data_IF_249318524916
#
_entry.id   IF_249318524916
#
_cell.length_a   1.000
_cell.length_b   1.000
_cell.length_c   1.000
_cell.angle_alpha   90.00
_cell.angle_beta   90.00
_cell.angle_gamma   90.00
#
_symmetry.space_group_name_H-M   'P 1'
#
loop_
_entity.id
_entity.type
_entity.pdbx_description
1 polymer ?
#
# COMPACT_ATOMS: atom_id res chain seq x y z
N UNK A 1 62.28 -19.02 -49.55
CA UNK A 1 63.08 -17.86 -49.17
C UNK A 1 62.75 -17.10 -47.80
N UNK A 2 62.82 -17.65 -46.68
CA UNK A 2 62.78 -16.67 -45.20
C UNK A 2 60.94 -16.56 -44.83
N UNK A 3 60.72 -17.39 -43.99
CA UNK A 3 60.93 -18.29 -42.20
C UNK A 3 61.10 -17.02 -41.25
N UNK A 4 59.42 -17.05 -41.06
CA UNK A 4 59.17 -16.55 -39.30
C UNK A 4 58.50 -17.27 -38.92
N UNK A 5 58.60 -17.72 -37.65
CA UNK A 5 58.62 -18.59 -36.81
C UNK A 5 57.62 -18.20 -35.72
N UNK A 6 56.41 -18.15 -35.35
CA UNK A 6 55.62 -17.98 -34.33
C UNK A 6 55.78 -18.84 -33.29
N UNK A 7 56.16 -17.74 -32.30
CA UNK A 7 56.36 -18.53 -30.78
C UNK A 7 54.92 -18.49 -29.91
N UNK A 8 54.47 -19.25 -29.44
CA UNK A 8 53.16 -19.71 -28.78
C UNK A 8 53.90 -19.48 -26.95
N UNK A 9 53.67 -18.58 -26.76
CA UNK A 9 54.12 -18.30 -25.35
C UNK A 9 52.91 -19.04 -24.30
N UNK A 10 53.00 -20.12 -24.04
CA UNK A 10 52.50 -21.10 -22.66
C UNK A 10 52.55 -20.43 -21.60
N UNK A 11 51.64 -19.41 -20.81
CA UNK A 11 51.80 -18.62 -19.71
C UNK A 11 50.89 -19.91 -18.99
N UNK A 12 51.46 -20.46 -17.96
CA UNK A 12 50.96 -21.61 -17.10
C UNK A 12 50.57 -20.89 -15.85
N UNK A 13 49.28 -20.46 -15.43
CA UNK A 13 49.01 -19.82 -13.77
C UNK A 13 49.19 -20.78 -13.39
N UNK A 14 50.03 -20.28 -12.10
CA UNK A 14 50.74 -21.10 -10.55
C UNK A 14 49.45 -21.76 -10.29
N UNK A 15 49.93 -23.24 -10.05
CA UNK A 15 48.94 -24.19 -9.37
C UNK A 15 48.57 -23.53 -7.65
N UNK A 16 48.83 -22.83 -7.29
CA UNK A 16 48.61 -21.87 -6.07
C UNK A 16 47.21 -21.26 -6.43
N UNK A 17 47.03 -21.04 -7.47
CA UNK A 17 45.72 -20.13 -7.26
C UNK A 17 45.01 -21.06 -8.02
N UNK A 18 44.89 -22.19 -8.46
CA UNK A 18 43.90 -23.43 -8.75
C UNK A 18 43.52 -24.41 -7.36
N UNK A 19 44.40 -23.99 -6.28
CA UNK A 19 43.87 -24.90 -4.98
C UNK A 19 43.60 -23.81 -4.08
N UNK A 20 43.57 -22.28 -3.90
CA UNK A 20 42.83 -21.44 -3.51
C UNK A 20 41.40 -21.89 -3.49
N UNK A 21 41.64 -21.82 -5.45
CA UNK A 21 39.73 -21.60 -5.96
C UNK A 21 38.90 -22.82 -5.21
N UNK A 22 39.94 -24.32 -5.41
CA UNK A 22 38.69 -25.20 -5.27
C UNK A 22 38.86 -25.10 -3.50
N UNK A 23 39.90 -24.91 -2.81
CA UNK A 23 39.18 -24.73 -1.51
C UNK A 23 37.74 -23.64 -0.80
N UNK A 24 38.00 -22.50 -1.69
CA UNK A 24 37.16 -21.92 -1.52
C UNK A 24 35.78 -22.48 -1.86
N UNK A 25 35.71 -22.92 -2.75
CA UNK A 25 34.45 -23.89 -3.47
C UNK A 25 34.08 -24.31 -2.69
N UNK A 26 34.76 -25.67 -2.49
CA UNK A 26 34.76 -26.71 -1.13
C UNK A 26 33.89 -26.20 0.31
N UNK A 27 34.53 -25.23 0.75
CA UNK A 27 34.37 -24.60 1.98
C UNK A 27 32.47 -23.51 1.77
N UNK A 28 32.32 -23.07 0.78
CA UNK A 28 31.25 -22.45 0.27
C UNK A 28 29.86 -23.41 -0.02
N UNK A 29 30.49 -24.87 -0.65
CA UNK A 29 29.41 -25.91 -0.74
C UNK A 29 29.41 -26.73 0.87
N UNK A 30 29.91 -26.80 1.35
CA UNK A 30 30.10 -26.98 2.41
C UNK A 30 28.88 -26.41 3.84
N UNK A 31 29.39 -25.00 3.44
CA UNK A 31 28.35 -24.26 4.52
C UNK A 31 26.81 -24.30 3.92
N UNK A 32 26.75 -24.84 2.74
CA UNK A 32 24.98 -25.02 1.69
C UNK A 32 24.85 -26.25 1.89
N UNK A 33 25.39 -27.32 2.24
CA UNK A 33 25.32 -28.97 2.46
C UNK A 33 24.63 -29.50 3.40
N UNK A 34 24.50 -29.06 4.37
CA UNK A 34 23.99 -29.37 5.36
C UNK A 34 22.89 -28.81 6.45
N UNK A 35 21.53 -28.15 5.62
CA UNK A 35 20.60 -28.13 6.01
C UNK A 35 19.21 -28.33 5.09
N UNK A 36 19.41 -30.04 4.82
CA UNK A 36 18.40 -30.19 4.35
C UNK A 36 17.54 -30.78 5.69
N UNK A 37 17.53 -30.29 6.46
CA UNK A 37 16.30 -30.86 7.84
C UNK A 37 15.22 -29.92 7.80
N UNK A 38 14.19 -30.28 7.37
CA UNK A 38 13.12 -29.71 7.80
C UNK A 38 12.92 -28.49 8.71
N UNK A 39 13.04 -27.18 7.73
CA UNK A 39 12.09 -26.23 8.31
C UNK A 39 10.51 -26.10 8.02
N UNK A 40 10.07 -27.10 8.85
CA UNK A 40 8.80 -26.92 9.14
C UNK A 40 8.99 -25.51 9.34
N UNK A 41 7.83 -24.86 8.81
CA UNK A 41 7.63 -23.46 8.98
C UNK A 41 6.15 -23.58 10.02
N UNK A 42 6.85 -23.81 10.98
CA UNK A 42 6.19 -23.34 12.58
C UNK A 42 6.15 -22.08 12.61
N UNK A 43 5.13 -21.73 11.92
CA UNK A 43 4.66 -20.09 12.11
C UNK A 43 4.29 -19.76 13.44
N UNK A 44 5.61 -19.82 14.24
CA UNK A 44 6.11 -18.80 15.52
C UNK A 44 5.56 -17.13 15.43
N UNK A 45 3.83 -17.24 15.35
CA UNK A 45 3.37 -16.53 15.73
C UNK A 45 4.40 -15.45 17.08
N UNK A 46 5.02 -15.01 16.88
CA UNK A 46 6.07 -13.88 17.68
C UNK A 46 5.15 -13.21 18.22
N UNK A 47 4.22 -13.30 19.55
CA UNK A 47 3.29 -12.03 20.13
C UNK A 47 4.54 -11.54 20.32
N UNK A 48 4.32 -10.09 19.92
CA UNK A 48 5.26 -8.89 19.89
C UNK A 48 4.25 -8.49 21.50
N UNK A 49 5.42 -9.26 22.49
CA UNK A 49 5.28 -8.63 23.83
C UNK A 49 5.86 -7.15 24.00
N UNK A 50 5.12 -6.47 23.50
CA UNK A 50 5.55 -5.19 23.68
C UNK A 50 5.59 -5.05 25.46
N UNK A 51 6.87 -3.74 26.05
CA UNK A 51 6.54 -3.71 27.12
C UNK A 51 5.10 -2.52 27.17
N UNK A 52 5.64 -2.14 28.56
CA UNK A 52 4.29 -0.40 28.78
C UNK A 52 5.02 0.52 28.42
N UNK A 53 6.14 0.32 28.09
CA UNK A 53 7.33 1.64 28.32
C UNK A 53 7.45 2.08 26.16
N UNK A 54 7.80 1.07 25.47
CA UNK A 54 7.78 0.77 24.34
C UNK A 54 6.22 0.95 23.70
N UNK A 55 4.99 0.70 24.40
CA UNK A 55 3.47 1.15 24.47
C UNK A 55 3.30 2.42 24.27
N UNK A 56 3.60 2.98 25.64
CA UNK A 56 3.59 4.25 25.81
C UNK A 56 4.46 5.62 25.13
N UNK A 57 5.64 4.90 24.53
CA UNK A 57 6.91 5.44 23.59
C UNK A 57 5.67 5.49 22.32
N UNK A 58 5.26 4.64 21.57
CA UNK A 58 4.32 4.80 20.19
C UNK A 58 3.05 5.77 20.61
N UNK A 59 2.57 6.37 21.62
CA UNK A 59 1.96 7.16 21.80
C UNK A 59 2.45 8.66 21.82
N UNK A 60 3.57 9.03 22.08
CA UNK A 60 4.32 10.53 22.45
C UNK A 60 4.57 10.91 21.06
N UNK A 61 3.77 11.82 20.59
CA UNK A 61 3.93 12.42 18.89
C UNK A 61 3.47 13.82 18.96
N UNK A 62 4.46 14.31 17.65
CA UNK A 62 3.53 16.14 17.62
C UNK A 62 2.43 16.40 17.54
N UNK A 63 1.71 16.80 17.85
CA UNK A 63 0.11 16.88 18.00
C UNK A 63 0.03 17.90 17.11
N UNK A 64 -1.27 18.60 16.27
CA UNK A 64 -1.63 19.16 15.34
C UNK A 64 -3.20 19.29 15.40
N UNK A 65 -4.24 20.82 15.43
CA UNK A 65 -5.64 20.72 15.17
C UNK A 65 -6.19 20.64 13.95
N UNK A 66 -7.12 19.90 13.47
CA UNK A 66 -7.63 20.38 12.52
C UNK A 66 -9.23 20.14 12.70
N UNK A 67 -9.79 21.26 12.06
CA UNK A 67 -11.33 21.37 12.63
C UNK A 67 -11.18 21.05 13.70
N UNK A 68 -11.18 21.94 14.65
CA UNK A 68 -10.74 21.65 16.35
C UNK A 68 -10.83 20.24 17.20
N UNK A 69 -10.11 19.29 16.01
CA UNK A 69 -10.12 18.25 16.26
C UNK A 69 -8.35 17.60 16.82
N UNK A 70 -7.85 17.23 17.82
CA UNK A 70 -6.38 17.17 18.11
C UNK A 70 -5.98 15.49 17.40
N UNK A 71 -4.98 15.86 16.49
CA UNK A 71 -4.09 14.39 15.94
C UNK A 71 -2.82 14.78 16.37
N UNK A 72 -2.52 13.33 16.31
CA UNK A 72 -0.57 13.58 16.77
C UNK A 72 -0.05 12.46 15.69
N UNK A 73 1.17 12.75 15.20
CA UNK A 73 2.50 11.98 14.28
C UNK A 73 3.18 11.00 15.38
N UNK A 74 3.01 9.63 15.00
CA UNK A 74 3.63 9.33 15.21
C UNK A 74 4.70 7.61 14.04
N UNK A 75 5.14 7.42 14.72
CA UNK A 75 6.36 6.26 14.18
C UNK A 75 6.08 5.14 15.01
N UNK A 76 5.78 3.56 14.33
CA UNK A 76 6.06 2.47 15.03
C UNK A 76 6.89 1.39 14.29
N UNK A 77 7.69 0.63 14.82
CA UNK A 77 8.64 -0.34 14.22
C UNK A 77 7.45 -1.50 13.87
N UNK A 78 6.96 -2.17 12.67
CA UNK A 78 6.45 -3.02 12.26
C UNK A 78 6.85 -3.56 11.15
N UNK A 79 6.68 -5.53 11.22
CA UNK A 79 7.38 -6.17 10.30
C UNK A 79 8.73 -5.39 9.47
N UNK A 80 9.40 -5.20 10.22
CA UNK A 80 10.60 -4.71 9.50
C UNK A 80 10.91 -3.05 9.38
N UNK A 81 9.87 -2.18 9.63
CA UNK A 81 9.70 -0.84 8.96
C UNK A 81 9.30 -0.44 10.12
N UNK A 82 9.75 1.23 9.54
CA UNK A 82 9.39 2.13 10.51
C UNK A 82 8.05 2.68 9.76
N UNK A 83 7.25 2.17 10.59
CA UNK A 83 5.97 3.17 9.92
C UNK A 83 5.27 4.19 10.33
N UNK A 84 4.86 5.43 9.87
CA UNK A 84 4.41 6.54 10.35
C UNK A 84 2.49 6.94 10.19
N UNK A 85 1.99 7.30 10.86
CA UNK A 85 1.00 7.40 11.33
C UNK A 85 0.30 8.75 12.06
N UNK A 86 -0.73 8.95 11.80
CA UNK A 86 -1.35 10.01 12.66
C UNK A 86 -3.04 8.88 13.35
N UNK A 87 -2.60 9.94 14.56
CA UNK A 87 -4.21 9.24 15.43
C UNK A 87 -4.48 10.12 15.79
N UNK A 88 -6.03 10.32 16.10
CA UNK A 88 -6.91 11.50 17.20
C UNK A 88 -8.29 10.80 17.19
N UNK A 89 -9.27 11.53 17.37
CA UNK A 89 -10.21 10.95 18.39
C UNK A 89 -10.79 9.91 19.75
N UNK A 90 -11.58 9.52 19.35
CA UNK A 90 -12.21 8.46 20.60
C UNK A 90 -13.44 7.73 20.21
N UNK A 91 -12.83 6.16 20.23
CA UNK A 91 -13.94 5.15 20.03
C UNK A 91 -13.53 4.03 19.20
N UNK A 92 -14.49 3.55 18.60
CA UNK A 92 -13.93 2.35 17.47
C UNK A 92 -13.07 2.64 16.63
N UNK A 93 -12.02 1.66 16.49
CA UNK A 93 -10.90 2.40 15.60
C UNK A 93 -11.22 2.13 14.43
N UNK A 94 -10.70 3.03 13.58
CA UNK A 94 -10.88 3.09 12.29
C UNK A 94 -9.41 3.32 11.57
N UNK A 95 -9.03 2.59 10.61
CA UNK A 95 -7.94 2.92 9.78
C UNK A 95 -8.25 3.33 7.92
N UNK A 96 -7.28 3.93 7.92
CA UNK A 96 -7.62 4.59 6.84
C UNK A 96 -6.25 4.48 5.72
N UNK A 97 -6.40 4.14 4.76
CA UNK A 97 -4.68 3.30 3.79
C UNK A 97 -4.71 4.46 2.87
N UNK A 98 -4.29 5.39 2.07
CA UNK A 98 -4.13 6.17 1.28
C UNK A 98 -3.96 5.81 0.03
N UNK A 99 -3.71 6.23 -0.98
CA UNK A 99 -3.36 5.67 -2.73
C UNK A 99 -1.91 6.55 -2.95
N UNK A 100 -1.80 5.99 -4.49
CA UNK A 100 -0.84 6.34 -4.98
C UNK A 100 -1.55 7.86 -5.68
N UNK A 101 -0.52 9.11 -5.64
CA UNK A 101 0.77 8.66 -5.25
C UNK A 101 0.50 9.94 -3.21
N UNK A 102 -0.20 9.54 -2.94
CA UNK A 102 -0.84 10.39 -1.87
C UNK A 102 0.19 9.84 -0.25
N UNK A 103 -0.56 10.06 0.74
CA UNK A 103 -0.29 9.82 1.93
C UNK A 103 -1.34 9.77 3.04
N UNK A 104 -1.17 10.01 4.51
CA UNK A 104 -2.20 9.86 5.29
C UNK A 104 -2.61 11.28 5.21
N UNK A 105 -2.21 12.25 4.77
CA UNK A 105 -2.78 13.57 4.11
C UNK A 105 -4.09 13.48 2.87
N UNK A 106 -4.13 12.34 2.45
CA UNK A 106 -5.26 12.43 1.84
C UNK A 106 -6.84 12.52 2.42
N UNK A 107 -7.09 11.98 3.61
CA UNK A 107 -7.59 11.84 4.59
C UNK A 107 -7.85 13.23 5.32
N UNK A 108 -7.36 14.58 5.05
CA UNK A 108 -7.33 15.52 6.28
C UNK A 108 -8.97 15.73 5.83
N UNK A 109 -9.48 15.55 5.09
CA UNK A 109 -10.94 16.09 4.66
C UNK A 109 -11.87 15.46 5.91
N UNK A 110 -11.95 14.43 5.92
CA UNK A 110 -12.50 13.03 6.30
C UNK A 110 -12.07 12.96 8.07
N UNK A 111 -10.82 12.67 7.95
CA UNK A 111 -10.56 12.07 10.01
C UNK A 111 -11.29 13.44 10.77
N UNK A 112 -10.98 14.54 10.61
CA UNK A 112 -11.86 15.18 12.02
C UNK A 112 -13.30 14.84 12.25
N UNK A 113 -13.81 14.60 10.55
CA UNK A 113 -16.00 14.20 11.01
C UNK A 113 -15.68 12.76 11.89
N UNK A 114 -14.83 12.04 11.04
CA UNK A 114 -14.58 10.43 11.76
C UNK A 114 -14.55 10.29 13.23
N UNK A 115 -13.43 11.43 13.92
CA UNK A 115 -12.53 11.67 14.91
C UNK A 115 -13.74 11.83 15.94
N UNK A 116 -15.03 12.32 15.64
CA UNK A 116 -16.17 12.64 16.65
C UNK A 116 -16.56 11.95 17.45
N UNK A 117 -16.19 10.35 16.44
CA UNK A 117 -16.96 9.33 16.73
C UNK A 117 -16.08 7.68 17.12
N UNK A 118 -14.88 7.68 16.42
CA UNK A 118 -13.83 6.96 16.25
C UNK A 118 -12.22 7.54 16.67
N UNK A 119 -11.98 6.27 17.11
CA UNK A 119 -10.28 6.58 17.09
C UNK A 119 -9.89 6.28 15.75
N UNK A 120 -9.37 7.49 14.65
CA UNK A 120 -9.06 7.60 13.32
C UNK A 120 -7.56 6.93 13.59
N UNK A 121 -6.81 6.73 12.07
CA UNK A 121 -5.64 5.96 12.40
C UNK A 121 -5.21 5.92 10.91
N UNK A 122 -4.70 7.02 10.45
CA UNK A 122 -4.52 7.39 9.01
C UNK A 122 -3.38 7.13 9.09
N UNK A 123 -2.42 6.10 8.21
CA UNK A 123 -1.01 5.66 8.06
C UNK A 123 -0.49 6.41 6.39
N UNK A 124 0.78 6.37 6.63
CA UNK A 124 1.44 6.29 5.58
C UNK A 124 2.06 4.29 5.26
N UNK A 125 1.60 4.33 4.08
CA UNK A 125 2.03 2.79 3.38
C UNK A 125 3.36 2.74 3.25
N UNK A 126 4.19 1.58 3.59
CA UNK A 126 5.36 1.46 3.13
C UNK A 126 5.98 1.80 1.89
N UNK A 127 6.79 2.79 1.39
CA UNK A 127 6.96 3.18 -0.12
C UNK A 127 6.73 4.94 0.23
N UNK A 128 5.71 5.03 1.02
CA UNK A 128 5.05 5.98 1.17
C UNK A 128 5.50 7.55 2.22
N UNK A 129 5.07 8.91 1.93
CA UNK A 129 5.17 9.84 2.86
C UNK A 129 6.74 9.40 3.74
N UNK A 130 6.52 9.52 5.85
CA UNK A 130 7.38 9.21 6.15
C UNK A 130 7.83 7.76 6.67
N UNK A 131 7.01 6.92 5.94
CA UNK A 131 7.61 5.53 6.74
C UNK A 131 8.83 4.98 5.43
N UNK A 132 9.04 3.72 5.97
CA UNK A 132 10.47 3.46 5.07
C UNK A 132 9.77 2.60 3.62
N UNK A 133 11.06 3.14 3.06
CA UNK A 133 11.29 2.69 1.65
C UNK A 133 11.76 1.42 1.53
N UNK A 134 11.38 0.53 1.79
CA UNK A 134 12.43 -0.66 1.89
C UNK A 134 12.74 -1.04 0.22
N UNK A 135 13.30 -1.98 -0.26
CA UNK A 135 13.66 -2.36 -1.66
C UNK A 135 12.53 -3.45 -2.00
N UNK A 136 12.08 -4.22 -1.52
CA UNK A 136 11.00 -5.47 -1.45
C UNK A 136 10.11 -5.45 -0.68
N UNK A 137 9.30 -6.43 -0.27
CA UNK A 137 8.26 -6.46 0.07
C UNK A 137 6.70 -5.89 -0.14
N UNK A 138 6.10 -5.38 -1.05
CA UNK A 138 5.41 -4.48 -1.45
C UNK A 138 3.80 -5.07 -2.24
N UNK A 139 3.86 -6.46 -1.99
CA UNK A 139 2.64 -7.19 -2.27
C UNK A 139 1.55 -7.08 -1.27
N UNK A 140 0.40 -7.29 -1.68
CA UNK A 140 -0.59 -7.43 -0.26
C UNK A 140 -0.37 -8.21 0.71
N UNK A 141 -0.19 -9.41 1.00
CA UNK A 141 0.15 -10.05 1.52
C UNK A 141 1.65 -9.31 2.78
N UNK A 142 1.79 -8.54 2.11
CA UNK A 142 3.09 -8.75 3.01
C UNK A 142 3.06 -6.70 3.66
N UNK A 143 2.34 -6.07 2.73
CA UNK A 143 1.69 -5.05 3.37
C UNK A 143 0.41 -5.12 4.34
N UNK A 144 0.13 -5.89 4.15
CA UNK A 144 -1.15 -5.98 5.00
C UNK A 144 -0.72 -6.67 6.47
N UNK A 145 0.39 -7.53 6.66
CA UNK A 145 1.39 -7.93 7.96
C UNK A 145 1.71 -6.70 8.70
N UNK A 146 1.91 -5.28 8.03
CA UNK A 146 2.46 -3.89 8.31
C UNK A 146 1.14 -3.67 9.15
N UNK A 147 -0.12 -3.51 8.54
CA UNK A 147 -1.34 -3.26 9.32
C UNK A 147 -1.36 -3.97 10.48
N UNK A 148 -1.44 -5.48 10.33
CA UNK A 148 -1.73 -6.38 11.64
C UNK A 148 -0.92 -5.84 12.69
N UNK A 149 0.55 -6.22 12.25
CA UNK A 149 1.43 -5.56 13.40
C UNK A 149 1.02 -4.29 13.94
N UNK A 150 0.90 -3.68 13.44
CA UNK A 150 0.43 -1.91 14.16
C UNK A 150 -1.10 -1.99 14.81
N UNK A 151 -1.82 -2.81 14.40
CA UNK A 151 -3.07 -2.78 15.38
C UNK A 151 -2.98 -3.06 16.47
N UNK A 152 -2.13 -4.68 16.43
CA UNK A 152 -1.73 -5.13 17.24
C UNK A 152 -0.70 -4.36 18.36
N UNK A 153 -0.34 -3.51 18.14
CA UNK A 153 0.95 -2.80 18.97
C UNK A 153 -0.39 -1.44 19.50
N UNK A 154 -0.86 -1.25 18.80
CA UNK A 154 -2.13 -0.29 19.51
C UNK A 154 -3.25 -0.60 20.15
N UNK A 155 -2.75 -2.03 19.97
CA UNK A 155 -4.11 -2.93 21.13
C UNK A 155 -5.80 -3.56 20.36
N UNK A 156 -5.47 -3.06 18.98
CA UNK A 156 -7.38 -3.27 19.01
C UNK A 156 -7.29 -4.50 18.45
N UNK A 157 -8.46 -5.08 19.11
CA UNK A 157 -8.41 -6.61 17.93
C UNK A 157 -9.81 -6.56 17.18
N UNK A 158 -10.47 -5.98 16.97
CA UNK A 158 -11.14 -5.50 15.78
C UNK A 158 -11.14 -3.81 15.40
N UNK A 159 -11.37 -3.99 13.49
CA UNK A 159 -11.32 -2.47 13.21
C UNK A 159 -12.40 -2.27 12.05
N UNK A 160 -12.41 -1.03 11.99
CA UNK A 160 -13.10 -0.56 10.42
C UNK A 160 -11.78 -0.34 9.52
N UNK A 161 -12.44 -0.37 8.07
CA UNK A 161 -10.80 -0.32 7.55
C UNK A 161 -11.57 0.12 6.39
N UNK A 162 -10.69 1.13 5.73
CA UNK A 162 -11.14 2.49 4.38
C UNK A 162 -10.12 2.78 3.44
N UNK A 163 -9.88 2.00 2.20
CA UNK A 163 -8.83 2.26 1.82
C UNK A 163 -9.03 2.92 0.04
N UNK A 164 -8.50 3.59 -0.32
CA UNK A 164 -8.15 4.02 -1.66
C UNK A 164 -6.83 3.09 -2.75
N UNK A 165 -7.53 3.44 -3.66
CA UNK A 165 -6.27 3.13 -4.93
C UNK A 165 -5.38 1.85 -4.48
N UNK A 166 -4.05 1.79 -4.67
CA UNK A 166 -2.97 0.94 -3.95
C UNK A 166 -3.43 0.73 -2.56
N UNK A 167 -3.68 1.08 -2.15
CA UNK A 167 -4.24 1.00 -0.26
C UNK A 167 -5.05 0.10 -0.17
N UNK A 168 -5.90 0.05 -1.29
CA UNK A 168 -7.02 -1.14 -1.29
C UNK A 168 -6.52 -2.95 -1.56
N UNK A 169 -5.52 -2.59 -2.10
CA UNK A 169 -4.85 -4.05 -2.30
C UNK A 169 -4.68 -4.30 -1.00
N UNK A 170 -4.14 -3.88 -0.31
CA UNK A 170 -3.14 -3.93 1.15
C UNK A 170 -4.51 -4.17 2.43
N UNK A 171 -5.76 -3.41 2.09
CA UNK A 171 -6.94 -3.49 2.97
C UNK A 171 -7.68 -4.61 2.95
N UNK A 172 -7.84 -5.27 1.30
CA UNK A 172 -8.34 -6.55 1.15
C UNK A 172 -7.29 -7.66 1.47
N UNK A 173 -6.39 -7.69 1.32
CA UNK A 173 -5.05 -8.81 1.70
C UNK A 173 -5.50 -9.29 3.28
N UNK A 174 -5.18 -7.82 3.75
CA UNK A 174 -5.34 -8.04 5.64
C UNK A 174 -6.74 -8.59 6.11
N UNK A 175 -7.79 -8.31 5.16
CA UNK A 175 -9.04 -8.74 5.15
C UNK A 175 -9.45 -10.27 4.93
N UNK A 176 -8.36 -10.43 4.24
CA UNK A 176 -8.18 -12.25 4.03
C UNK A 176 -7.55 -12.77 4.93
N UNK A 177 -6.53 -12.27 5.02
CA UNK A 177 -5.54 -12.70 5.94
C UNK A 177 -6.12 -13.00 7.52
N UNK A 178 -6.55 -11.94 8.14
CA UNK A 178 -7.21 -11.76 8.94
C UNK A 178 -8.86 -11.30 9.39
N UNK A 179 -9.41 -12.34 8.69
CA UNK A 179 -10.56 -11.89 8.72
C UNK A 179 -12.02 -11.59 10.10
N UNK A 180 -11.50 -12.28 11.27
CA UNK A 180 -11.55 -11.97 12.94
C UNK A 180 -11.71 -10.37 13.09
N UNK A 181 -10.40 -9.71 12.51
CA UNK A 181 -9.64 -8.38 12.92
C UNK A 181 -10.77 -7.25 12.08
N UNK A 182 -11.21 -7.47 10.59
CA UNK A 182 -12.34 -6.44 9.99
C UNK A 182 -13.78 -6.32 10.11
N UNK A 183 -14.49 -5.81 11.17
CA UNK A 183 -15.77 -5.44 10.91
C UNK A 183 -16.72 -5.26 9.64
N UNK A 184 -15.89 -4.38 9.24
CA UNK A 184 -16.31 -3.89 7.73
C UNK A 184 -15.02 -3.16 7.18
N UNK A 185 -14.97 -3.29 5.82
CA UNK A 185 -13.99 -3.18 4.95
C UNK A 185 -14.79 -1.86 3.45
N UNK A 186 -14.09 -0.97 3.16
CA UNK A 186 -14.42 0.32 2.11
C UNK A 186 -13.15 0.26 1.50
N UNK A 187 -13.80 0.05 -0.25
CA UNK A 187 -12.84 0.10 -0.79
C UNK A 187 -13.21 1.14 -1.72
N UNK A 188 -12.02 1.97 -1.95
CA UNK A 188 -12.69 3.17 -2.75
C UNK A 188 -11.63 3.04 -4.16
N UNK A 189 -12.48 3.08 -5.56
CA UNK A 189 -11.51 2.99 -7.10
C UNK A 189 -10.44 2.32 -7.38
N UNK A 190 -10.45 1.20 -7.16
CA UNK A 190 -9.82 0.12 -7.32
C UNK A 190 -9.50 -1.08 -7.98
N UNK A 191 -9.05 -0.96 -9.15
CA UNK A 191 -9.51 -2.29 -10.18
C UNK A 191 -8.56 -3.56 -9.45
N UNK A 192 -8.83 -4.35 -8.87
CA UNK A 192 -7.42 -5.69 -7.91
C UNK A 192 -7.28 -6.48 -9.03
N UNK A 193 -5.69 -6.85 -8.82
CA UNK A 193 -4.89 -7.46 -9.95
C UNK A 193 -5.37 -8.59 -10.02
N UNK A 194 -5.46 -9.33 -11.41
CA UNK A 194 -6.24 -10.43 -11.45
C UNK A 194 -7.72 -10.52 -11.76
N UNK A 195 -8.34 -9.47 -11.39
CA UNK A 195 -9.96 -9.37 -11.48
C UNK A 195 -9.82 -8.02 -12.12
N UNK A 196 -9.16 -7.45 -13.02
CA UNK A 196 -9.53 -6.23 -13.79
C UNK A 196 -10.98 -5.90 -14.52
N UNK A 197 -11.63 -5.19 -14.61
CA UNK A 197 -12.75 -4.74 -15.64
C UNK A 197 -12.23 -5.10 -16.55
N UNK A 198 -13.79 -5.40 -17.84
CA UNK A 198 -13.19 -5.79 -19.16
C UNK A 198 -12.93 -4.70 -19.82
N UNK A 199 -13.12 -2.76 -19.02
CA UNK A 199 -12.72 -1.66 -19.54
C UNK A 199 -11.07 -1.63 -19.50
N UNK A 200 -10.64 -1.68 -18.69
CA UNK A 200 -9.00 -1.95 -18.61
C UNK A 200 -8.62 -2.47 -19.44
N UNK A 201 -9.09 -3.62 -20.31
CA UNK A 201 -8.51 -4.52 -20.64
C UNK A 201 -7.45 -5.64 -20.25
N UNK A 202 -6.19 -6.29 -20.88
CA UNK A 202 -6.04 -7.41 -19.71
C UNK A 202 -4.86 -6.87 -19.07
N UNK A 203 -4.24 -5.36 -19.53
CA UNK A 203 -3.26 -4.91 -18.65
C UNK A 203 -3.28 -3.37 -17.60
N UNK A 204 -4.69 -3.18 -18.10
CA UNK A 204 -5.00 -1.64 -17.17
C UNK A 204 -4.31 -0.62 -17.67
N UNK A 205 -5.12 0.31 -17.41
CA UNK A 205 -4.45 2.15 -17.79
C UNK A 205 -2.98 2.04 -17.69
N UNK A 206 -2.50 2.45 -19.31
CA UNK A 206 -1.22 2.89 -19.40
C UNK A 206 0.17 2.86 -18.18
N UNK A 207 -0.26 3.61 -17.31
CA UNK A 207 0.25 3.85 -16.41
C UNK A 207 0.73 2.71 -15.21
N UNK A 208 -0.37 1.75 -15.27
CA UNK A 208 0.07 0.21 -14.98
C UNK A 208 1.37 -0.19 -15.06
N UNK A 209 1.10 -0.51 -16.39
CA UNK A 209 2.52 -0.97 -17.20
C UNK A 209 3.96 -0.24 -17.15
N UNK A 210 3.56 1.21 -17.22
CA UNK A 210 4.82 1.99 -17.08
C UNK A 210 4.85 1.78 -15.41
N UNK A 211 4.69 2.24 -14.84
CA UNK A 211 5.32 2.27 -13.43
C UNK A 211 6.32 0.58 -12.92
N UNK A 212 5.01 -0.23 -13.31
CA UNK A 212 5.79 -1.82 -13.64
C UNK A 212 7.13 -1.91 -14.17
N UNK A 213 7.55 -0.71 -15.17
CA UNK A 213 8.93 -0.51 -15.25
C UNK A 213 10.15 -0.60 -14.28
N UNK A 214 11.24 -1.33 -14.53
CA UNK A 214 12.51 -0.77 -13.66
C UNK A 214 13.48 0.17 -13.55
N UNK A 215 13.50 1.78 -12.85
CA UNK A 215 14.80 2.45 -13.17
C UNK A 215 14.12 3.73 -14.21
N UNK A 216 13.05 3.88 -15.32
CA UNK A 216 12.74 4.00 -16.57
C UNK A 216 11.51 5.27 -15.83
N UNK A 217 10.36 4.78 -14.92
CA UNK A 217 10.10 5.94 -14.54
C UNK A 217 10.29 7.25 -13.57
N UNK A 218 10.80 6.65 -12.60
CA UNK A 218 12.18 6.89 -11.96
C UNK A 218 12.91 8.15 -12.60
N UNK A 219 13.66 7.27 -13.69
CA UNK A 219 14.39 8.39 -14.55
C UNK A 219 13.91 9.73 -15.01
N UNK A 220 12.35 9.29 -15.62
CA UNK A 220 12.24 10.54 -16.64
C UNK A 220 10.91 11.17 -15.29
N UNK A 221 10.80 10.71 -14.03
CA UNK A 221 10.04 12.12 -13.76
C UNK A 221 11.02 12.84 -12.12
N UNK A 222 12.38 12.11 -12.22
CA UNK A 222 13.34 12.91 -11.10
C UNK A 222 13.57 14.01 -11.80
N UNK A 223 13.23 15.18 -11.16
CA UNK A 223 13.54 16.61 -11.21
C UNK A 223 12.16 16.88 -11.36
N UNK A 224 10.83 16.39 -11.60
CA UNK A 224 9.97 17.03 -12.51
C UNK A 224 8.52 16.55 -11.67
N UNK A 225 9.00 16.03 -10.39
CA UNK A 225 8.16 15.31 -9.69
C UNK A 225 6.34 16.17 -9.65
N UNK A 226 6.57 17.29 -9.39
CA UNK A 226 6.01 18.61 -9.37
C UNK A 226 5.21 18.17 -10.64
N UNK A 227 5.69 18.74 -11.36
CA UNK A 227 4.58 18.64 -12.75
C UNK A 227 4.20 17.33 -13.12
N UNK A 228 4.43 16.70 -13.18
CA UNK A 228 3.99 15.02 -13.08
C UNK A 228 3.10 14.77 -12.69
N UNK A 229 3.39 14.94 -11.09
CA UNK A 229 1.85 14.70 -10.38
C UNK A 229 0.91 16.03 -10.60
N UNK A 230 1.08 17.66 -10.50
CA UNK A 230 0.35 18.47 -10.96
C UNK A 230 -0.74 17.21 -12.25
N UNK A 231 -0.13 17.01 -13.55
CA UNK A 231 -0.59 16.39 -14.43
C UNK A 231 -1.38 15.44 -14.30
N UNK A 232 -1.19 14.38 -13.92
CA UNK A 232 -1.35 12.79 -13.28
C UNK A 232 -2.96 13.27 -12.34
N UNK A 233 -2.41 13.92 -11.52
CA UNK A 233 -3.56 14.23 -10.49
C UNK A 233 -4.58 14.76 -11.16
N UNK A 234 -4.43 16.44 -11.86
CA UNK A 234 -5.80 16.81 -12.20
C UNK A 234 -6.27 16.14 -13.45
N UNK A 235 -5.40 15.68 -14.07
CA UNK A 235 -5.70 14.16 -15.29
C UNK A 235 -6.99 13.34 -14.81
N UNK A 236 -6.97 12.43 -13.71
CA UNK A 236 -7.55 11.58 -13.49
C UNK A 236 -8.99 12.31 -12.28
N UNK A 237 -8.71 13.75 -11.87
CA UNK A 237 -10.13 14.01 -11.29
C UNK A 237 -11.09 14.55 -12.62
N UNK A 238 -12.53 13.99 -12.23
CA UNK A 238 -13.75 15.41 -12.39
C UNK A 238 -13.72 16.56 -12.51
N UNK A 239 -13.17 17.04 -11.41
CA UNK A 239 -12.91 18.72 -10.73
C UNK A 239 -11.52 18.70 -10.42
N UNK A 240 -10.73 18.67 -11.73
CA UNK A 240 -9.59 19.46 -11.45
C UNK A 240 -9.06 20.75 -10.23
N UNK A 241 -10.39 21.32 -10.36
CA UNK A 241 -9.67 21.99 -8.84
C UNK A 241 -10.29 22.49 -7.61
N UNK A 242 -10.69 20.87 -7.29
CA UNK A 242 -10.40 20.00 -5.94
C UNK A 242 -9.28 19.53 -5.58
N UNK A 243 -8.01 19.02 -6.65
CA UNK A 243 -6.78 19.01 -6.40
C UNK A 243 -6.33 20.45 -6.41
N UNK A 244 -5.55 20.92 -5.02
CA UNK A 244 -5.11 22.17 -5.26
C UNK A 244 -3.71 22.09 -5.12
N UNK A 245 -3.09 23.05 -5.24
CA UNK A 245 -1.47 23.50 -5.30
C UNK A 245 -0.49 23.21 -3.95
N UNK A 246 -1.43 23.77 -2.80
CA UNK A 246 -0.80 23.29 -1.93
C UNK A 246 -0.50 21.42 -1.64
N UNK A 247 -1.93 21.04 -1.82
CA UNK A 247 -1.69 19.33 -1.78
C UNK A 247 -0.72 18.68 -2.68
N UNK A 248 -0.91 19.55 -3.64
CA UNK A 248 0.27 18.47 -4.68
C UNK A 248 1.99 19.15 -4.60
N UNK A 249 1.87 20.13 -3.92
CA UNK A 249 3.57 20.27 -2.56
C UNK A 249 3.78 19.75 -2.33
N UNK A 250 2.45 18.83 -1.15
CA UNK A 250 2.66 18.20 -0.23
C UNK A 250 3.58 16.58 -0.25
N UNK A 251 2.73 16.65 -1.39
CA UNK A 251 2.20 14.88 -1.97
C UNK A 251 4.22 15.04 -3.09
N UNK A 252 4.71 16.11 -3.34
CA UNK A 252 5.66 16.23 -4.44
C UNK A 252 6.69 16.25 -2.85
N UNK A 253 6.61 16.69 -2.05
CA UNK A 253 8.01 16.68 -1.36
C UNK A 253 8.41 15.18 -0.63
N UNK A 254 7.33 14.50 -0.45
CA UNK A 254 7.35 13.42 -0.41
C UNK A 254 7.90 12.01 -1.54
N UNK A 255 7.31 12.80 -2.55
CA UNK A 255 8.08 12.05 -3.90
C UNK A 255 9.46 12.25 -4.12
N UNK A 256 10.03 13.14 -3.76
CA UNK A 256 11.10 13.91 -3.57
C UNK A 256 12.15 13.27 -2.95
N UNK A 257 11.85 12.82 -1.76
CA UNK A 257 12.36 12.35 -0.92
C UNK A 257 13.28 10.96 -1.49
N UNK A 258 14.52 10.62 -0.56
CA UNK A 258 15.20 9.71 -1.03
C UNK A 258 14.21 8.26 -0.71
N UNK A 259 14.28 7.69 -2.28
CA UNK A 259 13.58 6.25 -2.67
C UNK A 259 11.81 6.76 -2.64
N UNK A 260 10.86 7.79 -2.65
CA UNK A 260 9.96 8.38 -2.96
C UNK A 260 9.11 7.78 -3.92
N UNK A 261 9.85 7.95 -4.92
CA UNK A 261 8.86 7.68 -6.63
C UNK A 261 9.46 6.08 -6.75
N UNK A 262 10.61 5.22 -6.16
CA UNK A 262 10.58 4.13 -6.08
C UNK A 262 9.75 3.35 -5.33
N UNK A 263 10.06 3.62 -3.88
CA UNK A 263 8.63 2.82 -3.22
C UNK A 263 7.55 3.05 -3.52
N UNK A 264 7.08 4.30 -4.12
CA UNK A 264 5.62 4.16 -4.58
C UNK A 264 5.64 3.31 -6.02
N UNK A 265 6.08 3.36 -6.69
CA UNK A 265 6.17 2.45 -8.10
C UNK A 265 6.24 0.47 -7.84
N UNK A 266 6.60 0.46 -6.74
CA UNK A 266 7.20 -0.98 -6.08
C UNK A 266 5.49 -1.74 -5.83
N UNK A 267 4.25 -1.21 -5.62
CA UNK A 267 3.35 -1.11 -5.50
C UNK A 267 2.97 -1.57 -6.65
N UNK A 268 2.98 -0.98 -7.33
CA UNK A 268 2.33 -1.57 -8.88
C UNK A 268 3.43 -3.04 -9.40
N UNK A 269 4.50 -2.95 -9.28
CA UNK A 269 5.54 -3.84 -9.78
C UNK A 269 5.23 -4.95 -9.00
N UNK A 270 4.33 -5.28 -8.22
CA UNK A 270 4.36 -6.23 -7.01
C UNK A 270 2.44 -6.40 -7.54
N UNK A 271 2.11 -6.51 -8.71
CA UNK A 271 0.87 -6.40 -8.92
C UNK A 271 0.74 -8.13 -9.95
N UNK A 272 1.37 -8.43 -10.62
CA UNK A 272 1.77 -9.77 -10.93
C UNK A 272 1.54 -10.76 -9.53
N UNK A 273 2.17 -10.56 -8.29
CA UNK A 273 2.30 -11.52 -7.26
C UNK A 273 0.93 -11.00 -6.54
N UNK A 274 0.37 -9.74 -6.08
CA UNK A 274 -1.19 -9.50 -5.81
C UNK A 274 -1.83 -10.41 -6.71
N UNK A 275 -2.09 -10.50 -8.38
CA UNK A 275 -3.08 -11.14 -9.07
C UNK A 275 -2.84 -12.51 -8.71
N UNK A 276 -1.56 -13.37 -8.17
CA UNK A 276 -1.83 -14.66 -7.59
C UNK A 276 -2.35 -14.47 -6.68
N UNK A 277 -2.00 -14.02 -5.79
CA UNK A 277 -2.95 -14.08 -4.05
C UNK A 277 -4.37 -13.67 -4.67
N UNK A 278 -4.51 -12.35 -4.57
CA UNK A 278 -6.04 -12.56 -5.06
C UNK A 278 -6.96 -13.92 -5.75
N UNK A 279 -5.92 -14.60 -6.64
CA UNK A 279 -6.91 -15.75 -7.23
C UNK A 279 -6.78 -16.83 -6.39
N UNK A 280 -5.99 -16.88 -5.21
CA UNK A 280 -6.16 -17.84 -4.33
C UNK A 280 -7.33 -17.42 -3.36
N UNK A 281 -7.66 -16.72 -2.95
CA UNK A 281 -7.97 -15.80 -2.03
C UNK A 281 -9.30 -15.62 -2.70
N UNK A 282 -10.02 -15.68 -4.40
CA UNK A 282 -10.70 -15.92 -5.22
C UNK A 282 -11.77 -17.21 -4.52
N UNK A 283 -10.84 -18.30 -4.24
CA UNK A 283 -11.25 -19.81 -3.99
C UNK A 283 -12.57 -19.56 -2.91
N UNK A 284 -12.39 -18.84 -1.78
CA UNK A 284 -13.04 -18.42 -0.81
C UNK A 284 -13.76 -17.74 -0.91
N UNK A 285 -13.36 -16.64 -1.58
CA UNK A 285 -13.71 -15.20 -0.98
C UNK A 285 -14.30 -14.69 0.18
N UNK A 286 -13.27 -13.36 0.48
CA UNK A 286 -14.17 -13.59 1.73
C UNK A 286 -15.76 -12.96 2.08
N UNK A 287 -15.80 -12.74 3.72
CA UNK A 287 -17.03 -13.05 4.15
C UNK A 287 -17.36 -11.38 4.83
N UNK A 288 -16.71 -11.17 5.26
CA UNK A 288 -16.66 -9.24 6.01
C UNK A 288 -17.71 -8.74 4.90
N UNK A 289 -18.33 -7.47 5.14
CA UNK A 289 -19.11 -6.98 4.36
C UNK A 289 -18.31 -5.66 4.45
N UNK A 290 -18.30 -5.29 2.73
CA UNK A 290 -17.39 -4.72 1.77
C UNK A 290 -18.55 -3.48 1.09
N UNK A 291 -18.34 -2.17 1.77
CA UNK A 291 -18.71 -0.86 0.65
C UNK A 291 -17.72 -0.88 -0.44
N UNK A 292 -17.95 -0.85 -1.93
CA UNK A 292 -17.10 -0.22 -2.91
C UNK A 292 -17.83 0.53 -3.31
N UNK A 293 -16.62 1.71 -3.17
CA UNK A 293 -16.97 3.27 -3.71
C UNK A 293 -16.48 3.16 -5.02
N UNK A 294 -16.67 4.04 -5.78
CA UNK A 294 -16.00 4.08 -7.43
C UNK A 294 -16.80 5.39 -8.14
N UNK A 295 -15.82 6.12 -8.59
CA UNK A 295 -15.57 7.50 -9.37
C UNK A 295 -17.08 7.60 -10.39
N UNK A 296 -17.83 8.87 -10.92
CA UNK A 296 -18.79 8.37 -11.81
C UNK A 296 -18.09 8.61 -13.10
N UNK A 297 -16.91 9.66 -13.22
CA UNK A 297 -16.77 10.23 -14.61
C UNK A 297 -14.92 9.88 -14.53
N UNK A 298 -14.14 9.54 -15.44
CA UNK A 298 -12.64 9.65 -15.57
C UNK A 298 -12.58 9.99 -16.76
N UNK A 299 -12.17 11.46 -16.82
CA UNK A 299 -11.63 11.96 -17.93
C UNK A 299 -10.26 11.42 -18.62
N UNK A 300 -9.28 11.12 -17.84
CA UNK A 300 -8.10 10.34 -18.18
C UNK A 300 -8.30 8.95 -19.11
N UNK A 301 -9.47 8.27 -18.88
CA UNK A 301 -9.55 7.20 -19.53
C UNK A 301 -10.71 7.61 -20.51
N UNK A 302 -10.88 8.82 -21.33
CA UNK A 302 -12.02 9.05 -22.24
C UNK A 302 -13.65 9.29 -22.18
N UNK A 303 -13.59 9.40 -20.82
CA UNK A 303 -14.84 10.13 -20.07
C UNK A 303 -15.66 9.22 -19.67
N UNK A 304 -16.23 8.27 -20.82
CA UNK A 304 -17.27 7.47 -20.68
C UNK A 304 -16.72 6.32 -20.43
N UNK A 305 -15.71 6.09 -19.09
CA UNK A 305 -15.41 4.58 -18.57
C UNK A 305 -16.46 4.15 -17.65
N UNK A 306 -17.60 4.28 -17.83
CA UNK A 306 -18.63 3.92 -16.13
C UNK A 306 -18.26 3.00 -15.51
N UNK A 307 -18.24 3.39 -14.24
CA UNK A 307 -18.72 2.39 -13.31
C UNK A 307 -17.43 2.09 -11.72
N UNK A 308 -18.18 1.75 -10.93
CA UNK A 308 -17.70 1.36 -9.93
C UNK A 308 -16.46 -0.01 -10.12
N UNK A 309 -15.01 0.30 -10.53
CA UNK A 309 -14.01 -0.60 -10.75
C UNK A 309 -13.96 -1.72 -9.50
N UNK A 310 -13.93 -1.22 -8.25
CA UNK A 310 -14.11 -1.54 -7.13
C UNK A 310 -15.01 -2.73 -7.20
N UNK A 311 -16.25 -2.60 -7.45
CA UNK A 311 -17.25 -3.15 -7.40
C UNK A 311 -17.14 -4.69 -8.06
N UNK A 312 -17.13 -4.03 -9.52
CA UNK A 312 -17.06 -4.30 -10.50
C UNK A 312 -16.07 -6.29 -10.34
N UNK A 313 -14.59 -5.74 -9.62
CA UNK A 313 -13.51 -6.47 -9.82
C UNK A 313 -14.02 -7.79 -7.90
N UNK A 314 -14.80 -6.83 -7.19
CA UNK A 314 -15.06 -7.67 -5.68
C UNK A 314 -16.33 -8.39 -6.26
N UNK A 315 -16.81 -9.05 -7.14
CA UNK A 315 -17.62 -9.60 -6.90
C UNK A 315 -17.29 -11.10 -7.26
N UNK A 316 -15.76 -11.19 -7.88
CA UNK A 316 -15.44 -12.54 -7.64
C UNK A 316 -14.39 -12.58 -6.32
N UNK A 317 -14.30 -12.01 -5.34
CA UNK A 317 -13.53 -11.58 -4.18
C UNK A 317 -13.80 -11.35 -3.46
N UNK A 318 -15.44 -11.32 -2.84
CA UNK A 318 -15.86 -11.46 -1.74
C UNK A 318 -17.45 -11.40 -2.23
N UNK A 319 -18.12 -12.15 -1.02
CA UNK A 319 -19.74 -12.45 -1.07
C UNK A 319 -21.10 -11.13 -0.56
N UNK A 320 -20.14 -10.69 0.31
CA UNK A 320 -20.93 -9.54 0.83
C UNK A 320 -20.63 -7.88 0.16
N UNK A 321 -20.85 -7.66 -0.67
CA UNK A 321 -20.16 -6.03 -1.65
C UNK A 321 -21.65 -5.89 -1.79
N UNK A 322 -21.24 -4.25 -1.45
CA UNK A 322 -22.31 -3.23 -2.12
C UNK A 322 -21.87 -2.05 -2.85
N UNK A 323 -22.22 -1.46 -3.58
CA UNK A 323 -21.08 -1.14 -4.63
C UNK A 323 -22.18 0.58 -4.76
N UNK A 324 -21.80 1.71 -4.91
CA UNK A 324 -22.00 2.63 -4.83
C UNK A 324 -21.32 3.97 -5.85
N UNK A 325 -21.96 4.09 -6.80
CA UNK A 325 -21.12 5.18 -7.76
C UNK A 325 -21.33 6.69 -7.11
N UNK A 326 -19.85 7.46 -6.81
CA UNK A 326 -19.71 8.74 -5.86
C UNK A 326 -20.03 9.66 -7.17
N UNK A 327 -20.93 10.55 -7.20
CA UNK A 327 -21.69 11.53 -8.29
C UNK A 327 -20.95 12.79 -8.02
N UNK A 328 -20.16 12.96 -9.39
CA UNK A 328 -19.26 14.70 -9.67
C UNK A 328 -18.17 13.94 -8.90
N UNK A 329 -17.50 12.96 -9.46
CA UNK A 329 -16.29 12.43 -8.61
C UNK A 329 -15.23 11.55 -9.73
N UNK A 330 -13.85 11.67 -10.16
CA UNK A 330 -13.61 10.93 -10.85
C UNK A 330 -12.26 9.92 -9.78
N UNK A 331 -11.34 9.73 -10.54
CA UNK A 331 -10.38 8.83 -9.14
C UNK A 331 -10.37 9.34 -7.70
N UNK A 332 -10.18 10.81 -7.36
CA UNK A 332 -10.04 11.67 -6.18
C UNK A 332 -11.01 11.88 -5.32
N UNK A 333 -11.99 10.38 -4.67
CA UNK A 333 -13.01 10.27 -4.46
C UNK A 333 -13.12 10.85 -3.14
N UNK A 334 -11.77 11.46 -2.25
CA UNK A 334 -11.60 11.60 -0.77
C UNK A 334 -11.73 12.99 -0.91
N UNK A 335 -11.53 13.50 -2.13
CA UNK A 335 -10.90 15.23 -2.06
C UNK A 335 -11.90 15.52 -2.81
N UNK A 336 -12.26 14.94 -3.88
CA UNK A 336 -13.61 15.16 -4.36
C UNK A 336 -14.72 15.68 -3.95
N UNK A 337 -15.38 14.23 -3.28
CA UNK A 337 -16.46 14.30 -2.76
C UNK A 337 -16.63 13.90 -1.17
N UNK A 338 -15.69 14.70 -0.48
CA UNK A 338 -15.51 14.68 0.98
C UNK A 338 -16.89 14.03 2.03
N UNK A 339 -17.52 15.12 1.61
CA UNK A 339 -18.90 14.74 2.81
C UNK A 339 -19.92 13.97 2.07
N UNK A 340 -19.76 13.72 0.61
CA UNK A 340 -20.63 12.21 0.09
C UNK A 340 -19.81 11.09 0.87
N UNK A 341 -18.42 10.77 1.17
CA UNK A 341 -17.78 10.18 1.99
C UNK A 341 -17.80 9.44 3.13
N UNK A 342 -17.26 11.04 3.75
CA UNK A 342 -18.50 10.88 5.17
C UNK A 342 -19.62 10.35 5.97
N UNK A 343 -20.26 10.86 5.03
CA UNK A 343 -22.21 10.53 5.13
C UNK A 343 -21.79 8.57 5.14
N UNK A 344 -21.44 8.32 3.55
CA UNK A 344 -21.33 7.01 3.91
C UNK A 344 -20.80 6.11 4.67
N UNK A 345 -19.60 6.42 5.08
CA UNK A 345 -18.87 5.77 5.98
C UNK A 345 -19.80 5.96 7.48
N UNK A 346 -19.99 6.70 8.41
CA UNK A 346 -21.13 7.11 9.22
C UNK A 346 -22.21 5.86 9.07
N UNK A 347 -23.19 5.98 7.70
CA UNK A 347 -23.91 5.02 7.62
C UNK A 347 -23.69 3.54 7.25
N UNK A 348 -22.13 3.43 6.87
CA UNK A 348 -22.02 2.08 6.63
C UNK A 348 -21.33 1.37 8.07
N UNK A 349 -20.43 1.91 8.72
CA UNK A 349 -19.98 1.84 9.73
C UNK A 349 -20.72 1.26 11.22
N UNK A 350 -21.95 2.78 11.03
CA UNK A 350 -22.55 2.74 11.95
C UNK A 350 -22.16 3.59 13.30
N UNK A 351 -22.94 3.93 14.33
CA UNK A 351 -22.77 4.61 15.65
C UNK A 351 -21.64 3.92 16.20
N UNK A 352 -20.87 4.31 16.47
CA UNK A 352 -19.83 3.27 17.54
C UNK A 352 -20.28 3.24 18.81
N UNK A 353 -20.20 1.77 18.96
CA UNK A 353 -21.01 1.30 20.21
C UNK A 353 -20.10 1.12 21.64
N UNK A 354 -19.57 2.42 21.59
CA UNK A 354 -18.32 3.30 22.97
C UNK A 354 -19.64 2.76 24.12
N UNK A 355 -19.59 1.77 24.53
CA UNK A 355 -20.72 1.37 25.98
C UNK A 355 -20.60 -0.14 26.15
N UNK A 356 -19.81 -0.69 25.97
CA UNK A 356 -19.56 -2.40 26.26
C UNK A 356 -18.28 -2.70 27.02
N UNK A 357 -18.20 -2.19 28.26
CA UNK A 357 -16.78 -2.98 28.91
C UNK A 357 -16.76 -4.43 29.11
#
# INVERSE_FOLDING_TARGET
MNGEKDTFIHSSLPLIVMVVLAVVSTVIIMEFGLNDHHITMAQQQSQVNLTSDEKQKALEGISFVMDNTTFSHHTATVNGIQMHYVIGGKGDPVILLHGYPQTWYEWRYIMPALAKNYTVIALDLRGFGDSSKPLTGYDGKTTAEDIYQLTKLLGFNKIFLAAHDVGSQTAFSYTANHPDNVTKLVIMDFPFPGFLPPSFGSNGPWWFSFYQQQDIPESLIQGKEREYLSWFMKGLAYNPSAIKEEDIDVWTSHAKSPGGLRGSFEHFRAFPTDAMQNKEIAKSKITTPVLALGGDIYPALGGDVPGNFAYSSLQSLASNVTGITVPLSGHWIPEEQPKFVIDQLFKFFGNSTSGSK
#
